data_IF_992361259531
#
_entry.id   IF_992361259531
#
_cell.length_a   1.000
_cell.length_b   1.000
_cell.length_c   1.000
_cell.angle_alpha   90.00
_cell.angle_beta   90.00
_cell.angle_gamma   90.00
#
_symmetry.space_group_name_H-M   'P 1'
#
loop_
_entity.id
_entity.type
_entity.pdbx_description
1 polymer ?
#
# COMPACT_ATOMS: atom_id res chain seq x y z
N UNK A 1 2.47 -9.80 7.95
CA UNK A 1 2.71 -8.75 8.50
C UNK A 1 2.57 -7.68 7.54
N UNK A 2 3.84 -7.57 6.98
CA UNK A 2 4.09 -6.03 6.37
C UNK A 2 3.04 -5.84 4.75
N UNK A 3 2.70 -6.39 4.15
CA UNK A 3 1.46 -6.13 3.37
C UNK A 3 0.50 -5.58 4.12
N UNK A 4 -0.22 -5.76 5.27
CA UNK A 4 -1.19 -5.25 6.35
C UNK A 4 -0.58 -3.99 6.58
N UNK A 5 0.43 -3.44 7.27
CA UNK A 5 0.79 -2.78 7.98
C UNK A 5 1.03 -1.09 6.59
N UNK A 6 1.28 -1.36 5.50
CA UNK A 6 1.11 -0.64 4.57
C UNK A 6 0.04 -0.19 3.46
N UNK A 7 -1.01 -1.06 4.00
CA UNK A 7 -2.36 -0.45 3.61
C UNK A 7 -2.72 0.68 4.11
N UNK A 8 -2.78 1.21 5.50
CA UNK A 8 -2.71 3.05 5.59
C UNK A 8 -1.90 3.96 5.18
N UNK A 9 -1.04 3.31 4.38
CA UNK A 9 0.02 4.36 3.66
C UNK A 9 -0.63 4.48 2.37
N UNK A 10 -1.25 3.08 1.78
CA UNK A 10 -1.56 3.40 0.12
C UNK A 10 -2.94 4.21 0.24
N UNK A 11 -3.60 3.93 1.15
CA UNK A 11 -4.94 4.58 1.45
C UNK A 11 -4.78 6.13 1.50
N UNK A 12 -3.80 6.41 2.32
CA UNK A 12 -3.55 7.99 2.70
C UNK A 12 -3.10 8.46 1.82
N UNK A 13 -3.01 8.34 0.67
CA UNK A 13 -1.94 8.46 -0.79
C UNK A 13 -2.81 8.77 -1.80
N UNK A 14 -3.91 7.91 -2.20
CA UNK A 14 -5.00 7.80 -2.66
C UNK A 14 -5.66 9.43 -1.72
N UNK A 15 -5.68 9.03 -0.63
CA UNK A 15 -6.35 10.17 -0.15
C UNK A 15 -5.37 12.04 -0.74
N UNK A 16 -4.69 12.04 -0.88
CA UNK A 16 -3.89 13.05 -1.23
C UNK A 16 -4.35 13.64 -2.57
N UNK A 17 -4.07 12.70 -3.86
CA UNK A 17 -5.01 12.80 -4.76
C UNK A 17 -6.39 13.64 -4.80
N UNK A 18 -7.04 13.12 -3.91
CA UNK A 18 -8.26 13.77 -3.61
C UNK A 18 -8.53 15.04 -3.39
N UNK A 19 -7.91 14.90 -2.29
CA UNK A 19 -6.98 16.58 -1.49
C UNK A 19 -6.88 17.16 -2.30
N UNK A 20 -5.83 17.06 -3.40
CA UNK A 20 -5.04 18.19 -4.43
C UNK A 20 -3.88 18.62 -3.09
N UNK A 21 -3.28 17.41 -2.19
CA UNK A 21 -2.13 17.82 -1.18
C UNK A 21 -1.02 18.05 -3.09
N UNK A 22 0.11 19.07 -1.87
CA UNK A 22 1.05 19.53 -2.52
C UNK A 22 2.09 18.55 -2.81
N UNK A 23 2.03 17.46 -1.33
CA UNK A 23 2.84 16.05 -1.67
C UNK A 23 2.22 14.93 -1.44
N UNK A 24 2.86 13.89 -1.98
CA UNK A 24 2.25 12.53 -1.30
C UNK A 24 2.52 12.51 0.21
N UNK A 25 1.40 11.69 1.00
CA UNK A 25 2.14 11.30 2.22
C UNK A 25 3.84 10.20 2.13
N UNK A 26 4.62 11.01 3.46
CA UNK A 26 5.51 10.13 3.20
C UNK A 26 5.51 8.63 3.74
N UNK A 27 6.80 7.76 3.42
CA UNK A 27 6.33 6.19 4.08
C UNK A 27 7.56 6.64 5.23
N UNK A 28 6.74 5.49 6.39
CA UNK A 28 8.04 5.22 7.55
C UNK A 28 9.13 4.49 7.37
N UNK A 29 10.47 5.38 6.64
CA UNK A 29 11.16 4.51 6.24
C UNK A 29 12.07 3.70 7.43
N UNK A 30 11.35 3.77 8.77
CA UNK A 30 11.94 2.77 9.40
C UNK A 30 11.25 2.00 9.83
N UNK A 31 10.11 1.74 9.27
CA UNK A 31 9.50 0.55 9.18
C UNK A 31 8.94 0.44 10.83
N UNK A 32 9.05 1.08 11.43
CA UNK A 32 8.66 0.59 13.07
C UNK A 32 7.54 -0.10 13.23
N UNK A 33 6.25 0.44 12.59
CA UNK A 33 5.13 -0.57 12.67
C UNK A 33 5.23 -1.94 12.63
N UNK A 34 6.06 -2.33 11.41
CA UNK A 34 5.99 -3.71 11.06
C UNK A 34 7.21 -4.79 11.96
N UNK A 35 8.32 -4.09 12.50
CA UNK A 35 9.28 -4.49 13.40
C UNK A 35 8.43 -4.63 14.58
N UNK A 36 7.56 -3.71 15.34
CA UNK A 36 7.04 -3.33 16.57
C UNK A 36 5.76 -4.18 16.63
N UNK A 37 5.07 -4.67 15.39
CA UNK A 37 4.02 -5.28 15.35
C UNK A 37 3.85 -7.00 16.11
N UNK A 38 5.29 -7.41 16.52
CA UNK A 38 5.22 -8.88 16.31
C UNK A 38 3.76 -9.95 16.17
N UNK A 39 4.06 -9.64 14.31
CA UNK A 39 3.27 -10.57 13.99
C UNK A 39 2.97 -12.12 13.60
N UNK A 40 4.65 -12.94 13.64
CA UNK A 40 4.15 -14.11 14.05
C UNK A 40 3.62 -14.02 15.50
N UNK A 41 3.29 -13.64 16.56
CA UNK A 41 2.60 -14.02 17.83
C UNK A 41 1.20 -13.89 17.17
N UNK A 42 0.82 -13.69 16.09
CA UNK A 42 -0.72 -13.21 15.93
C UNK A 42 -0.79 -14.71 15.18
N UNK A 43 -2.81 -15.16 15.31
CA UNK A 43 -2.89 -15.79 13.85
C UNK A 43 -3.22 -15.35 12.84
N UNK A 44 -2.95 -16.01 12.16
CA UNK A 44 -2.02 -16.22 10.38
C UNK A 44 -3.85 -15.85 9.57
N UNK A 45 -5.16 -16.52 10.18
CA UNK A 45 -6.32 -16.18 9.94
C UNK A 45 -6.86 -14.52 10.23
N UNK A 46 -6.13 -13.99 11.44
CA UNK A 46 -6.84 -12.65 12.26
C UNK A 46 -5.79 -11.92 10.71
N UNK A 47 -4.77 -12.18 10.83
CA UNK A 47 -3.49 -11.29 10.05
C UNK A 47 -4.38 -11.10 8.22
N UNK A 48 -4.74 -12.19 7.89
CA UNK A 48 -5.43 -12.40 6.31
C UNK A 48 -6.56 -11.51 6.59
N UNK A 49 -7.64 -11.91 7.44
CA UNK A 49 -8.53 -10.89 7.58
C UNK A 49 -8.44 -8.92 8.23
N UNK A 50 -7.86 -9.03 9.00
CA UNK A 50 -7.29 -7.57 8.48
C UNK A 50 -6.75 -7.00 7.00
N UNK A 51 -5.85 -7.76 6.68
CA UNK A 51 -5.37 -7.01 5.08
C UNK A 51 -6.49 -7.34 4.16
N UNK A 52 -7.35 -8.06 4.36
CA UNK A 52 -8.82 -8.28 3.35
C UNK A 52 -9.07 -6.93 3.57
N UNK A 53 -9.95 -6.61 4.85
CA UNK A 53 -10.77 -5.26 5.32
C UNK A 53 -10.22 -4.47 5.28
N UNK A 54 -8.60 -3.67 5.25
CA UNK A 54 -7.76 -3.01 4.86
C UNK A 54 -7.64 -2.62 3.32
N UNK A 55 -7.86 -3.71 2.23
CA UNK A 55 -7.63 -3.53 1.41
C UNK A 55 -9.17 -3.27 0.50
N UNK A 56 -10.14 -3.82 0.85
CA UNK A 56 -11.42 -3.76 0.57
C UNK A 56 -11.61 -2.14 0.76
N UNK A 57 -10.93 -1.30 1.69
CA UNK A 57 -11.68 -0.15 1.86
C UNK A 57 -10.75 0.73 0.85
N UNK A 58 -9.13 0.33 0.82
CA UNK A 58 -8.19 1.19 -0.59
C UNK A 58 -9.40 0.71 -1.80
N UNK A 59 -10.10 -0.34 -2.48
CA UNK A 59 -10.55 -0.48 -3.54
C UNK A 59 -11.64 0.06 -3.72
N UNK A 60 -12.38 0.26 -2.28
CA UNK A 60 -13.67 1.01 -2.69
C UNK A 60 -13.65 2.36 -2.43
N UNK A 61 -12.18 2.72 -2.15
CA UNK A 61 -12.07 4.29 -2.20
C UNK A 61 -11.69 4.18 -3.87
N UNK A 62 -11.18 3.67 -4.37
CA UNK A 62 -10.18 4.04 -5.76
C UNK A 62 -11.99 3.91 -6.79
N UNK A 63 -12.54 2.74 -6.47
CA UNK A 63 -13.91 2.59 -7.52
C UNK A 63 -14.80 3.57 -7.49
N UNK A 64 -14.93 4.78 -6.70
CA UNK A 64 -15.93 5.80 -6.39
C UNK A 64 -14.74 6.78 -7.07
N UNK A 65 -13.58 7.03 -7.66
CA UNK A 65 -13.12 8.32 -8.43
C UNK A 65 -13.29 8.69 -9.38
N UNK A 66 -13.24 9.85 -10.03
CA UNK A 66 -13.32 10.13 -11.49
C UNK A 66 -12.34 9.56 -12.33
N UNK A 67 -12.42 9.17 -13.67
CA UNK A 67 -11.30 8.78 -14.29
C UNK A 67 -9.88 10.19 -14.65
N UNK A 68 -10.19 11.23 -14.69
CA UNK A 68 -9.56 12.30 -14.67
C UNK A 68 -8.30 12.19 -13.13
N UNK A 69 -8.78 12.18 -11.78
CA UNK A 69 -8.26 11.87 -11.17
C UNK A 69 -7.04 11.03 -11.29
N UNK A 70 -7.12 9.61 -12.54
CA UNK A 70 -5.54 8.96 -12.60
C UNK A 70 -4.80 9.05 -13.18
N UNK A 71 -4.99 10.22 -14.23
CA UNK A 71 -4.02 11.04 -14.60
C UNK A 71 -3.12 11.99 -13.36
N UNK A 72 -4.04 12.14 -12.39
CA UNK A 72 -3.44 13.32 -11.56
C UNK A 72 -1.92 12.96 -11.14
N UNK A 73 -1.13 14.12 -11.20
CA UNK A 73 0.61 13.72 -10.68
C UNK A 73 0.81 14.83 -9.85
N UNK A 74 1.22 14.16 -7.88
CA UNK A 74 1.69 14.72 -7.05
C UNK A 74 3.14 14.51 -6.73
N UNK A 75 3.76 15.72 -6.36
CA UNK A 75 5.40 15.23 -6.04
C UNK A 75 5.32 14.12 -5.19
N UNK A 76 6.26 13.10 -5.51
CA UNK A 76 6.76 12.15 -4.49
C UNK A 76 8.05 12.42 -3.91
N UNK A 77 7.76 12.41 -1.82
CA UNK A 77 8.94 13.07 -1.05
C UNK A 77 9.80 11.93 -1.23
N UNK A 78 10.28 11.16 -1.22
CA UNK A 78 11.72 10.19 -1.55
C UNK A 78 12.06 10.34 -3.07
N UNK A 79 11.26 9.94 -4.20
CA UNK A 79 11.67 9.88 -5.29
C UNK A 79 11.81 11.38 -6.06
N UNK A 80 11.70 12.14 -5.50
CA UNK A 80 11.64 13.45 -5.84
C UNK A 80 11.15 13.58 -7.61
N UNK A 81 9.97 12.86 -8.24
CA UNK A 81 9.84 13.05 -9.39
C UNK A 81 8.33 13.22 -8.79
N UNK A 82 7.43 13.79 -9.81
CA UNK A 82 5.68 13.58 -9.59
C UNK A 82 5.40 12.21 -9.67
N UNK A 83 4.20 11.38 -9.44
CA UNK A 83 3.53 10.22 -9.37
C UNK A 83 2.58 10.37 -9.93
N UNK A 84 1.78 10.02 -11.37
CA UNK A 84 0.45 9.87 -10.93
C UNK A 84 -0.10 8.53 -9.96
N UNK A 85 -1.85 8.94 -9.76
CA UNK A 85 -2.25 8.22 -8.92
C UNK A 85 -2.58 6.37 -9.96
N UNK A 86 -2.21 6.54 -11.47
CA UNK A 86 -2.52 5.27 -11.65
C UNK A 86 -0.85 4.57 -11.92
N UNK A 87 -0.34 5.40 -11.58
CA UNK A 87 1.23 4.91 -10.98
C UNK A 87 1.61 4.60 -9.68
N UNK A 88 1.03 5.04 -8.68
CA UNK A 88 0.80 4.72 -7.49
C UNK A 88 0.25 3.16 -7.32
N UNK A 89 -1.00 3.24 -7.97
CA UNK A 89 -2.03 1.75 -7.77
C UNK A 89 -1.16 0.50 -8.22
N UNK A 90 -0.53 1.25 -9.90
CA UNK A 90 0.95 0.32 -9.89
C UNK A 90 1.53 -0.51 -8.99
N UNK A 91 2.22 0.77 -8.86
CA UNK A 91 3.08 -0.04 -7.70
C UNK A 91 2.87 -0.51 -6.26
N UNK A 92 1.55 -0.17 -5.76
CA UNK A 92 1.27 -1.04 -5.06
C UNK A 92 1.08 -2.55 -5.27
N UNK A 93 0.61 -2.67 -6.76
CA UNK A 93 0.40 -4.12 -7.40
C UNK A 93 1.57 -4.93 -7.27
N UNK A 94 2.42 -4.13 -7.88
CA UNK A 94 3.91 -5.12 -8.14
C UNK A 94 4.89 -5.65 -6.83
N UNK A 95 4.61 -4.27 -5.73
CA UNK A 95 5.03 -4.22 -4.28
C UNK A 95 4.68 -6.03 -4.13
N UNK A 96 3.19 -6.05 -3.93
CA UNK A 96 2.42 -7.28 -3.69
C UNK A 96 2.91 -8.17 -4.12
N UNK A 97 2.92 -8.78 -6.02
CA UNK A 97 3.31 -9.64 -6.33
C UNK A 97 4.81 -9.64 -5.83
N UNK A 98 5.85 -9.11 -5.35
CA UNK A 98 6.76 -8.77 -5.49
C UNK A 98 6.97 -9.76 -4.52
N UNK A 99 6.82 -9.39 -3.30
CA UNK A 99 6.01 -10.26 -1.76
C UNK A 99 5.82 -11.77 -2.10
N UNK A 100 4.71 -11.57 -2.54
CA UNK A 100 3.78 -12.93 -3.10
C UNK A 100 5.31 -13.77 -3.51
N UNK A 101 5.46 -13.52 -4.61
CA UNK A 101 6.95 -14.09 -5.24
C UNK A 101 7.45 -14.82 -4.02
N UNK A 102 7.76 -14.06 -3.38
CA UNK A 102 8.86 -14.19 -1.85
C UNK A 102 8.53 -15.40 -0.85
N UNK A 103 6.93 -15.39 -0.70
CA UNK A 103 6.33 -16.22 -0.16
C UNK A 103 6.30 -17.68 -0.93
N UNK A 104 5.83 -17.33 -2.22
CA UNK A 104 5.98 -19.03 -2.76
C UNK A 104 7.06 -19.56 -2.95
N UNK A 105 8.36 -18.52 -3.01
CA UNK A 105 9.61 -19.23 -3.05
C UNK A 105 9.80 -20.35 -1.67
N UNK A 106 9.53 -19.31 -0.58
CA UNK A 106 9.57 -20.03 1.11
C UNK A 106 8.87 -21.23 1.18
N UNK A 107 7.35 -21.42 0.18
CA UNK A 107 6.60 -22.59 0.89
C UNK A 107 6.76 -23.49 -0.14
N UNK A 108 7.28 -23.33 -1.24
CA UNK A 108 8.07 -24.50 -2.04
C UNK A 108 9.53 -25.07 -2.28
N UNK A 109 9.92 -24.01 -1.28
CA UNK A 109 11.44 -24.93 -0.68
C UNK A 109 11.39 -25.77 0.56
N UNK A 110 9.98 -26.41 0.67
CA UNK A 110 9.61 -26.83 2.10
C UNK A 110 9.43 -27.98 1.37
#
# INVERSE_FOLDING_TARGET
GHLLDLEPLWLARVGDYIAASDQLTAADLKNRRTDEANHNSRPLEQILKDFRVARERLLKRVDVLDASLFARAIPHPRLKTPMRLVDHLYFVAEHDDHHLARIWELVAAR
#
